data_IF_814349048487
#
_entry.id   IF_814349048487
#
_cell.length_a   1.000
_cell.length_b   1.000
_cell.length_c   1.000
_cell.angle_alpha   90.00
_cell.angle_beta   90.00
_cell.angle_gamma   90.00
#
_symmetry.space_group_name_H-M   'P 1'
#
loop_
_entity.id
_entity.type
_entity.pdbx_description
1 polymer ?
#
# COMPACT_ATOMS: atom_id res chain seq x y z
N UNK A 1 -4.59 -2.39 -20.88
CA UNK A 1 -5.32 -1.18 -21.30
C UNK A 1 -6.68 -1.91 -20.77
N UNK A 2 -6.74 -3.00 -20.90
CA UNK A 2 -7.94 -3.85 -19.73
C UNK A 2 -8.44 -3.59 -18.73
N UNK A 3 -7.28 -3.31 -17.55
CA UNK A 3 -7.71 -3.05 -16.19
C UNK A 3 -8.50 -1.56 -15.99
N UNK A 4 -7.57 -0.55 -16.86
CA UNK A 4 -8.09 0.92 -16.70
C UNK A 4 -9.36 1.05 -17.45
N UNK A 5 -9.50 0.45 -18.59
CA UNK A 5 -10.87 0.43 -19.44
C UNK A 5 -11.64 -0.09 -18.54
N UNK A 6 -11.88 -1.25 -18.07
CA UNK A 6 -13.11 -2.37 -17.29
C UNK A 6 -12.67 -1.42 -15.82
N UNK A 7 -12.27 -0.77 -15.45
CA UNK A 7 -12.41 -0.46 -14.03
C UNK A 7 -13.07 1.12 -14.28
N UNK A 8 -13.11 1.96 -15.28
CA UNK A 8 -13.40 3.23 -15.25
C UNK A 8 -13.67 4.24 -16.89
N UNK A 9 -13.55 2.95 -17.65
CA UNK A 9 -14.29 3.22 -18.97
C UNK A 9 -12.96 4.51 -20.03
N UNK A 10 -13.80 4.83 -20.42
CA UNK A 10 -13.02 5.85 -21.49
C UNK A 10 -12.95 7.17 -20.59
N UNK A 11 -13.75 7.39 -19.46
CA UNK A 11 -13.73 8.48 -18.85
C UNK A 11 -12.80 8.99 -17.94
N UNK A 12 -11.93 8.97 -18.28
CA UNK A 12 -10.55 8.62 -17.31
C UNK A 12 -9.29 9.25 -18.10
N UNK A 13 -8.86 10.73 -17.78
CA UNK A 13 -7.14 10.99 -18.26
C UNK A 13 -6.14 10.38 -18.00
N UNK A 14 -5.89 9.34 -18.27
CA UNK A 14 -4.70 8.63 -18.01
C UNK A 14 -2.88 8.28 -18.85
N UNK A 15 -2.33 8.40 -17.75
CA UNK A 15 -0.73 8.45 -18.18
C UNK A 15 -0.13 7.55 -17.69
N UNK A 16 0.92 7.03 -18.21
CA UNK A 16 2.11 5.94 -17.48
C UNK A 16 3.23 6.87 -17.89
N UNK A 17 4.08 6.85 -16.48
CA UNK A 17 5.69 6.83 -16.38
C UNK A 17 6.03 5.54 -16.64
N UNK A 18 6.89 5.31 -17.22
CA UNK A 18 8.07 4.03 -17.41
C UNK A 18 9.14 5.12 -17.32
N UNK A 19 9.82 4.05 -16.25
CA UNK A 19 11.15 4.10 -16.12
C UNK A 19 12.35 2.89 -16.91
N UNK A 20 13.02 3.58 -17.46
CA UNK A 20 13.85 2.80 -17.88
C UNK A 20 15.05 2.40 -17.29
N UNK A 21 15.67 0.86 -17.19
CA UNK A 21 16.41 1.07 -16.32
C UNK A 21 17.66 0.14 -16.91
N UNK A 22 18.96 0.26 -16.95
CA UNK A 22 19.96 -0.27 -17.64
C UNK A 22 20.85 -1.04 -16.38
N UNK A 23 22.27 -1.50 -17.22
CA UNK A 23 22.86 -2.46 -16.36
C UNK A 23 23.98 -1.23 -15.94
N UNK A 24 23.86 -1.95 -14.21
CA UNK A 24 24.57 -1.17 -13.28
C UNK A 24 25.96 -1.41 -13.15
N UNK A 25 27.33 -0.18 -12.83
CA UNK A 25 28.59 -0.61 -13.31
C UNK A 25 28.99 -1.00 -11.69
N UNK A 26 29.06 -2.41 -11.64
CA UNK A 26 28.67 -3.32 -10.20
C UNK A 26 29.86 -4.57 -10.47
N UNK A 27 30.89 -4.85 -10.01
CA UNK A 27 32.04 -5.89 -9.86
C UNK A 27 30.78 -7.55 -9.62
N UNK A 28 31.22 -8.96 -10.34
CA UNK A 28 30.25 -9.68 -9.78
C UNK A 28 30.11 -9.81 -8.75
N UNK A 29 29.21 -10.19 -8.17
CA UNK A 29 28.95 -10.67 -6.89
C UNK A 29 28.30 -9.95 -5.75
N UNK A 30 28.05 -8.66 -5.74
CA UNK A 30 27.66 -7.41 -5.26
C UNK A 30 26.08 -7.19 -5.67
N UNK A 31 25.18 -7.39 -4.75
CA UNK A 31 23.81 -6.61 -5.35
C UNK A 31 23.56 -5.34 -5.53
N UNK A 32 23.55 -4.66 -7.00
CA UNK A 32 23.46 -3.33 -7.34
C UNK A 32 22.38 -2.89 -8.14
N UNK A 33 21.71 -2.17 -7.57
CA UNK A 33 20.00 -1.59 -8.33
C UNK A 33 20.94 -1.43 -9.68
N UNK A 34 20.13 -1.64 -10.87
CA UNK A 34 19.74 -0.96 -11.92
C UNK A 34 20.19 0.56 -12.00
N UNK A 35 20.85 1.01 -12.98
CA UNK A 35 21.06 2.22 -13.32
C UNK A 35 19.54 2.72 -13.98
N UNK A 36 18.83 4.19 -12.94
CA UNK A 36 17.67 4.38 -13.83
C UNK A 36 18.34 5.31 -14.79
N UNK A 37 18.00 5.16 -16.45
CA UNK A 37 19.01 6.08 -17.07
C UNK A 37 17.98 6.61 -18.11
N UNK A 38 16.57 6.73 -17.59
CA UNK A 38 15.66 7.98 -17.94
C UNK A 38 14.24 7.51 -17.94
N UNK A 39 13.23 8.30 -18.06
CA UNK A 39 11.80 8.08 -18.04
C UNK A 39 10.96 8.39 -19.26
N UNK A 40 9.73 7.87 -19.57
CA UNK A 40 9.43 7.97 -20.84
C UNK A 40 7.52 8.30 -20.12
N UNK A 41 6.95 9.36 -20.40
CA UNK A 41 5.84 9.37 -20.12
C UNK A 41 5.14 9.33 -21.51
N UNK A 42 3.98 8.41 -21.55
CA UNK A 42 3.20 8.02 -22.22
C UNK A 42 1.73 8.48 -22.06
N UNK A 43 1.35 9.27 -22.68
CA UNK A 43 -0.43 9.49 -22.56
C UNK A 43 -1.68 8.32 -23.28
N UNK A 44 -2.02 7.65 -22.35
CA UNK A 44 -2.89 6.17 -22.84
C UNK A 44 -4.69 6.58 -23.43
N UNK A 45 -5.17 7.49 -22.70
CA UNK A 45 -6.60 7.61 -22.40
C UNK A 45 -6.63 9.68 -22.42
N UNK A 46 -7.54 10.21 -22.92
CA UNK A 46 -7.64 11.49 -22.40
C UNK A 46 -6.47 12.97 -22.86
N UNK A 47 -6.47 13.80 -21.81
CA UNK A 47 -5.93 14.70 -21.85
C UNK A 47 -5.26 15.00 -20.41
N UNK A 48 -4.02 14.27 -20.11
CA UNK A 48 -3.65 14.22 -18.73
C UNK A 48 -2.62 15.07 -18.41
N UNK A 49 -2.95 15.68 -17.42
CA UNK A 49 -1.58 17.05 -17.19
C UNK A 49 -0.55 16.43 -16.90
N UNK A 50 0.45 16.38 -17.52
CA UNK A 50 1.84 15.62 -17.88
C UNK A 50 2.61 16.43 -16.06
N UNK A 51 2.07 17.88 -15.90
CA UNK A 51 3.28 18.25 -14.73
C UNK A 51 3.02 16.73 -13.52
N UNK A 52 1.39 16.39 -13.41
CA UNK A 52 1.25 15.50 -12.64
C UNK A 52 1.27 14.13 -12.49
N UNK A 53 1.83 13.08 -13.75
CA UNK A 53 2.43 12.35 -13.70
C UNK A 53 3.69 11.84 -13.57
N UNK A 54 3.45 11.31 -12.49
CA UNK A 54 4.98 10.75 -12.03
C UNK A 54 4.56 9.57 -11.20
N UNK A 55 5.58 8.49 -10.90
CA UNK A 55 5.52 7.18 -10.02
C UNK A 55 5.67 7.93 -8.39
N UNK A 56 6.70 8.48 -7.98
CA UNK A 56 6.92 9.18 -6.34
C UNK A 56 6.06 9.07 -5.81
N UNK A 57 4.82 9.24 -5.90
CA UNK A 57 3.71 8.74 -4.69
C UNK A 57 3.63 7.47 -4.47
N UNK A 58 3.40 6.70 -5.67
CA UNK A 58 3.52 5.33 -5.75
C UNK A 58 5.08 4.76 -5.31
N UNK A 59 5.83 4.90 -5.76
CA UNK A 59 7.42 4.42 -4.39
C UNK A 59 7.05 4.72 -3.07
N UNK A 60 7.13 6.29 -2.71
CA UNK A 60 6.90 6.75 -1.25
C UNK A 60 5.95 6.13 -0.21
N UNK A 61 4.79 5.71 -1.14
CA UNK A 61 3.69 4.70 -0.77
C UNK A 61 4.37 3.32 -0.23
N UNK A 62 5.13 2.22 -1.39
CA UNK A 62 5.54 1.36 -1.08
C UNK A 62 6.68 1.23 -0.41
N UNK A 63 7.75 2.18 -0.25
CA UNK A 63 8.52 2.68 1.13
C UNK A 63 7.89 2.56 2.10
N UNK A 64 7.12 3.33 2.28
CA UNK A 64 6.35 3.20 3.45
C UNK A 64 5.65 1.78 4.23
N UNK A 65 5.10 1.43 3.70
CA UNK A 65 4.67 0.05 3.58
C UNK A 65 5.80 -1.03 4.40
N UNK A 66 6.81 -1.11 3.27
CA UNK A 66 8.24 -1.88 3.29
C UNK A 66 8.57 -1.86 4.58
N UNK A 67 8.99 -0.12 5.59
CA UNK A 67 9.22 -0.19 6.17
C UNK A 67 8.58 0.37 7.59
N UNK A 68 7.12 0.57 7.14
CA UNK A 68 6.38 0.60 8.58
C UNK A 68 5.57 -0.97 8.84
N UNK A 69 5.76 -1.83 8.07
CA UNK A 69 5.16 -3.28 8.25
C UNK A 69 5.75 -4.22 7.96
N UNK A 70 6.60 -4.86 9.00
CA UNK A 70 7.61 -6.07 9.18
C UNK A 70 6.77 -7.45 8.45
N UNK A 71 5.52 -7.76 7.92
CA UNK A 71 5.31 -8.47 7.24
C UNK A 71 5.58 -8.72 5.33
N UNK A 72 5.98 -7.05 4.92
CA UNK A 72 6.82 -6.69 3.99
C UNK A 72 8.11 -7.25 3.90
N UNK A 73 8.92 -7.54 5.19
CA UNK A 73 10.55 -7.47 5.37
C UNK A 73 10.37 -9.02 4.71
N UNK A 74 11.69 -8.92 4.11
CA UNK A 74 11.94 -10.80 3.56
C UNK A 74 12.67 -10.95 5.06
N UNK A 75 12.93 -12.36 4.67
CA UNK A 75 13.59 -13.38 6.26
C UNK A 75 13.12 -12.76 7.72
N UNK A 76 12.03 -12.63 7.88
CA UNK A 76 11.74 -12.18 9.38
C UNK A 76 10.56 -13.23 9.91
N UNK A 77 10.86 -13.43 11.00
CA UNK A 77 10.03 -14.21 11.36
C UNK A 77 8.03 -13.46 11.43
N UNK A 78 7.87 -12.40 11.21
CA UNK A 78 6.70 -11.57 11.38
C UNK A 78 6.03 -11.73 9.81
N UNK A 79 5.51 -13.07 10.20
CA UNK A 79 4.86 -13.69 8.46
C UNK A 79 3.06 -13.75 8.86
N UNK A 80 2.20 -13.70 7.79
CA UNK A 80 0.75 -14.43 8.41
C UNK A 80 0.35 -15.48 7.58
N UNK A 81 0.43 -16.56 8.14
CA UNK A 81 0.10 -18.03 7.58
C UNK A 81 -1.08 -17.56 7.12
N UNK A 82 -1.96 -16.90 7.30
CA UNK A 82 -3.81 -16.27 6.25
C UNK A 82 -3.54 -15.28 5.79
N UNK A 83 -4.02 -15.15 4.67
CA UNK A 83 -3.96 -14.18 3.83
C UNK A 83 -5.41 -12.66 4.45
N UNK A 84 -6.45 -13.23 5.02
CA UNK A 84 -6.73 -12.74 6.09
C UNK A 84 -6.80 -12.03 7.37
N UNK A 85 -5.22 -12.66 7.67
CA UNK A 85 -4.48 -12.04 8.70
C UNK A 85 -3.40 -10.78 8.14
N UNK A 86 -2.95 -11.17 7.18
CA UNK A 86 -2.27 -10.20 6.15
C UNK A 86 -2.90 -8.85 5.45
N UNK A 87 -4.22 -8.84 5.36
CA UNK A 87 -5.26 -7.88 5.19
C UNK A 87 -5.48 -7.25 6.30
N UNK A 88 -5.94 -7.85 7.26
CA UNK A 88 -6.28 -7.41 8.87
C UNK A 88 -5.03 -6.51 9.48
N UNK A 89 -3.45 -6.67 9.50
CA UNK A 89 -2.25 -6.19 9.70
C UNK A 89 -2.21 -4.65 8.62
N UNK A 90 -2.79 -4.76 7.68
CA UNK A 90 -2.38 -3.75 6.17
C UNK A 90 -3.45 -2.73 7.08
N UNK A 91 -4.77 -3.21 7.11
CA UNK A 91 -6.14 -2.61 7.56
C UNK A 91 -5.68 -1.79 9.25
N UNK A 92 -4.87 -1.95 9.79
CA UNK A 92 -4.73 -1.57 11.31
C UNK A 92 -3.57 -0.41 10.83
N UNK A 93 -2.71 -0.86 9.60
CA UNK A 93 -1.50 0.35 9.64
C UNK A 93 -1.90 1.21 8.52
N UNK A 94 -3.06 1.08 7.75
CA UNK A 94 -3.59 2.10 7.23
C UNK A 94 -4.72 3.27 8.34
N UNK A 95 -5.03 2.40 8.79
CA UNK A 95 -5.94 3.08 9.60
C UNK A 95 -5.16 4.14 10.68
N UNK A 96 -4.39 3.59 11.42
CA UNK A 96 -2.54 4.48 11.87
C UNK A 96 -2.09 5.66 11.48
N UNK A 97 -1.52 4.94 9.98
CA UNK A 97 -1.08 5.84 8.84
C UNK A 97 -2.22 7.17 8.57
N UNK A 98 -3.38 6.85 8.47
CA UNK A 98 -4.38 8.26 8.00
C UNK A 98 -4.87 8.80 8.92
N UNK A 99 -5.04 8.23 10.14
CA UNK A 99 -5.99 8.79 10.96
C UNK A 99 -5.43 9.38 12.36
N UNK A 100 -4.25 9.00 12.63
CA UNK A 100 -3.35 9.07 14.09
C UNK A 100 -2.13 9.86 13.65
N UNK A 101 -1.46 9.30 12.89
CA UNK A 101 -0.03 9.73 12.67
C UNK A 101 -0.11 10.88 11.71
N UNK A 102 0.92 11.21 12.84
CA UNK A 102 1.27 13.44 12.49
C UNK A 102 2.60 13.40 11.62
N UNK A 103 1.71 14.38 10.10
CA UNK A 103 3.01 14.29 9.34
C UNK A 103 3.63 15.71 9.10
N UNK A 104 4.74 15.66 9.55
CA UNK A 104 5.11 17.10 9.45
C UNK A 104 5.59 17.70 8.21
N UNK A 105 5.31 17.37 6.79
CA UNK A 105 5.15 17.86 5.84
C UNK A 105 3.67 18.26 5.36
N UNK A 106 2.49 17.80 6.23
CA UNK A 106 1.25 18.44 6.60
C UNK A 106 1.09 19.07 7.51
N UNK A 107 2.11 19.90 8.30
CA UNK A 107 2.30 21.10 9.63
C UNK A 107 1.53 20.14 10.70
N UNK A 108 1.76 18.99 10.63
CA UNK A 108 1.75 18.46 12.06
C UNK A 108 0.49 17.29 12.03
N UNK A 109 -1.07 17.38 10.87
CA UNK A 109 -1.91 16.85 10.76
C UNK A 109 -1.82 15.51 9.98
N UNK A 110 -2.98 14.60 10.20
CA UNK A 110 -2.97 13.05 9.52
C UNK A 110 -3.56 13.46 8.51
N UNK A 111 -2.96 12.34 6.99
CA UNK A 111 -3.36 12.84 5.98
C UNK A 111 -5.09 12.38 5.78
N UNK A 112 -5.97 12.18 6.79
CA UNK A 112 -7.06 12.34 6.47
C UNK A 112 -8.02 13.84 7.09
N UNK A 113 -6.96 14.32 7.79
CA UNK A 113 -7.26 15.48 8.14
C UNK A 113 -7.33 16.48 7.19
N UNK A 114 -6.09 16.26 6.34
CA UNK A 114 -5.95 17.04 5.60
C UNK A 114 -6.67 16.69 4.31
N UNK A 115 -7.32 15.38 3.41
CA UNK A 115 -8.38 15.27 2.80
C UNK A 115 -10.07 15.61 3.65
N UNK A 116 -9.21 16.39 4.28
CA UNK A 116 -10.92 16.81 5.06
C UNK A 116 -12.35 15.52 4.99
N UNK A 117 -11.66 14.40 5.52
CA UNK A 117 -12.45 13.55 5.93
C UNK A 117 -12.48 13.11 7.38
N UNK A 118 -11.97 13.92 8.19
CA UNK A 118 -11.85 13.89 9.69
C UNK A 118 -11.57 15.48 10.04
N UNK A 119 -12.23 16.08 10.65
CA UNK A 119 -11.74 16.95 11.37
C UNK A 119 -10.84 16.81 12.85
N UNK A 120 -10.25 16.06 13.41
CA UNK A 120 -9.49 15.83 14.83
C UNK A 120 -8.43 14.84 14.55
N UNK A 121 -7.30 14.64 15.08
CA UNK A 121 -6.62 13.21 14.90
C UNK A 121 -7.40 12.86 15.95
N UNK A 122 -7.29 10.65 15.65
CA UNK A 122 -7.92 10.34 16.38
C UNK A 122 -6.56 9.68 17.11
N UNK A 123 -7.39 9.03 18.61
CA UNK A 123 -6.45 8.52 19.40
C UNK A 123 -6.11 7.15 19.24
N UNK A 124 -5.08 6.32 20.00
CA UNK A 124 -4.90 4.86 19.43
C UNK A 124 -6.32 4.46 20.57
N UNK A 125 -6.97 5.05 21.30
CA UNK A 125 -7.90 4.57 22.29
C UNK A 125 -9.37 4.64 21.38
N UNK A 126 -9.48 5.94 20.69
CA UNK A 126 -10.82 5.78 19.65
C UNK A 126 -10.62 4.16 18.33
N UNK A 127 -9.68 4.61 18.03
CA UNK A 127 -9.10 3.09 17.54
C UNK A 127 -9.30 1.66 18.16
N UNK A 128 -9.09 1.46 19.15
CA UNK A 128 -9.30 0.13 20.07
C UNK A 128 -11.19 -0.09 20.15
N UNK A 129 -11.57 1.32 20.38
CA UNK A 129 -13.32 1.57 21.14
C UNK A 129 -13.72 1.14 19.54
N UNK A 130 -13.55 1.45 18.61
CA UNK A 130 -13.79 1.24 17.36
C UNK A 130 -13.98 -0.23 16.91
N UNK A 131 -12.60 -0.90 17.43
CA UNK A 131 -12.47 -2.18 17.15
C UNK A 131 -13.25 -3.14 18.23
N UNK A 132 -13.10 -2.67 19.29
CA UNK A 132 -14.45 -2.94 20.00
C UNK A 132 -16.19 -3.52 19.75
N UNK A 133 -16.28 -2.24 19.24
CA UNK A 133 -17.71 -2.19 19.15
C UNK A 133 -17.92 -2.55 18.15
N UNK A 134 -17.19 -2.83 16.96
CA UNK A 134 -17.25 -3.81 15.52
C UNK A 134 -17.31 -5.22 15.45
N UNK A 135 -16.37 -5.80 17.11
CA UNK A 135 -15.86 -7.39 17.60
C UNK A 135 -17.49 -7.82 17.55
N UNK A 136 -17.56 -8.63 16.65
CA UNK A 136 -18.24 -10.25 15.98
C UNK A 136 -18.78 -10.82 17.53
N UNK A 137 -19.67 -11.17 18.26
CA UNK A 137 -19.78 -11.64 19.25
C UNK A 137 -19.14 -13.34 18.94
N UNK A 138 -18.68 -13.55 20.19
CA UNK A 138 -17.79 -14.93 20.54
C UNK A 138 -18.54 -16.07 19.70
N UNK A 139 -18.85 -16.55 18.82
CA UNK A 139 -19.70 -17.92 18.41
C UNK A 139 -18.85 -18.74 18.89
N UNK A 140 -19.40 -20.25 19.45
CA UNK A 140 -18.73 -21.79 19.69
C UNK A 140 -18.00 -22.52 18.55
N UNK A 141 -16.74 -22.17 18.73
CA UNK A 141 -15.29 -22.41 17.98
C UNK A 141 -16.22 -24.09 17.04
N UNK A 142 -16.04 -23.84 15.85
CA UNK A 142 -16.51 -24.75 14.83
C UNK A 142 -15.53 -25.66 15.48
N UNK A 143 -15.92 -27.07 14.46
CA UNK A 143 -14.83 -28.62 14.34
C UNK A 143 -13.69 -27.84 13.67
N UNK A 144 -12.82 -28.28 13.87
CA UNK A 144 -11.17 -28.49 13.43
C UNK A 144 -11.20 -28.95 11.95
N UNK A 145 -11.46 -27.74 10.92
CA UNK A 145 -11.32 -28.45 9.39
C UNK A 145 -9.73 -28.81 9.45
N UNK A 146 -10.01 -30.27 8.74
CA UNK A 146 -8.52 -31.11 8.57
C UNK A 146 -8.48 -30.16 7.19
N UNK A 147 -6.89 -29.69 6.99
CA UNK A 147 -6.40 -29.23 5.79
C UNK A 147 -6.10 -30.70 5.00
N UNK A 148 -6.83 -31.37 3.91
CA UNK A 148 -6.82 -32.15 2.97
C UNK A 148 -5.51 -31.68 2.10
N UNK A 149 -3.92 -32.15 1.96
CA UNK A 149 -3.41 -31.83 0.92
C UNK A 149 -3.41 -32.40 -0.05
N UNK A 150 -3.55 -31.19 -1.34
CA UNK A 150 -3.67 -31.71 -2.63
C UNK A 150 -2.38 -32.54 -2.64
N UNK A 151 -2.66 -33.80 -3.36
CA UNK A 151 -1.41 -34.73 -3.81
C UNK A 151 -1.34 -33.93 -5.01
N UNK A 152 -0.11 -34.02 -5.02
CA UNK A 152 0.80 -33.62 -6.61
C UNK A 152 1.31 -34.74 -7.17
#
# INVERSE_FOLDING_TARGET
MEAIEGAFGEDVDFAQLVKLYGPAPAPAGRYSSAQCIGAKKRVRTGAPDLAHVSTSYVERHNLLIRTGNRRFTRLTIAFSKKIDNHVRALALFFCHYNFVRQHKSLNKSSPAMAAAVVDTLWSMEMIAEKIEANRPQPGKRGPHKKTVRAEG
#
